data_IF_318103282545
#
_entry.id   IF_318103282545
#
_cell.length_a   1.000
_cell.length_b   1.000
_cell.length_c   1.000
_cell.angle_alpha   90.00
_cell.angle_beta   90.00
_cell.angle_gamma   90.00
#
_symmetry.space_group_name_H-M   'P 1'
#
loop_
_entity.id
_entity.type
_entity.pdbx_description
1 polymer ?
#
# COMPACT_ATOMS: atom_id res chain seq x y z
N UNK A 1 2.68 4.27 -1.85
CA UNK A 1 2.07 3.59 -1.65
C UNK A 1 1.39 2.69 -2.89
N UNK A 2 1.10 1.38 -2.41
CA UNK A 2 0.64 0.29 -3.35
C UNK A 2 -0.57 0.92 -4.38
N UNK A 3 -1.34 1.94 -3.48
CA UNK A 3 -2.90 2.89 -4.87
C UNK A 3 -1.53 3.63 -5.59
N UNK A 4 -0.53 3.87 -5.35
CA UNK A 4 0.10 4.89 -6.50
C UNK A 4 0.54 4.12 -8.04
N UNK A 5 1.27 3.16 -7.04
CA UNK A 5 1.56 2.20 -8.17
C UNK A 5 0.45 1.40 -8.63
N UNK A 6 -0.79 0.80 -8.13
CA UNK A 6 -1.90 0.81 -9.05
C UNK A 6 -2.26 1.86 -9.98
N UNK A 7 -2.75 2.88 -9.53
CA UNK A 7 -3.00 3.85 -10.38
C UNK A 7 -1.78 4.36 -11.79
N UNK A 8 -0.83 3.95 -11.66
CA UNK A 8 0.36 4.15 -12.24
C UNK A 8 -0.27 2.94 -13.63
N UNK A 9 0.01 1.65 -13.12
CA UNK A 9 -0.19 0.49 -13.76
C UNK A 9 -1.07 0.29 -14.75
N UNK A 10 -2.59 1.07 -14.13
CA UNK A 10 -3.67 1.44 -15.01
C UNK A 10 -3.48 2.34 -16.00
N UNK A 11 -2.89 3.44 -16.41
CA UNK A 11 -2.49 4.54 -16.99
C UNK A 11 -1.81 3.38 -18.06
N UNK A 12 -0.58 2.75 -17.48
CA UNK A 12 0.20 2.21 -18.62
C UNK A 12 -0.49 1.48 -19.26
N UNK A 13 -1.83 0.84 -19.32
CA UNK A 13 -3.02 -0.03 -19.67
C UNK A 13 -3.85 0.68 -20.44
N UNK A 14 -3.87 1.79 -20.44
CA UNK A 14 -4.61 2.78 -21.07
C UNK A 14 -5.71 3.16 -20.69
N UNK A 15 -5.54 2.99 -19.47
CA UNK A 15 -7.15 3.85 -18.52
C UNK A 15 -6.80 5.07 -18.57
N UNK A 16 -7.98 5.61 -19.08
CA UNK A 16 -7.93 7.60 -19.16
C UNK A 16 -8.07 7.86 -17.53
N UNK A 17 -7.15 9.31 -17.42
CA UNK A 17 -7.15 10.13 -16.10
C UNK A 17 -8.89 10.25 -15.72
N UNK A 18 -9.60 10.73 -16.78
CA UNK A 18 -10.83 10.70 -16.12
C UNK A 18 -11.74 9.48 -15.07
N UNK A 19 -11.49 7.95 -15.76
CA UNK A 19 -11.40 7.09 -15.38
C UNK A 19 -10.92 6.75 -13.88
N UNK A 20 -10.30 7.57 -13.45
CA UNK A 20 -9.52 7.04 -12.21
C UNK A 20 -9.70 8.05 -10.95
N UNK A 21 -10.19 7.91 -10.03
CA UNK A 21 -10.58 8.84 -8.83
C UNK A 21 -10.13 8.47 -7.56
N UNK A 22 -9.44 9.09 -7.41
CA UNK A 22 -8.51 9.39 -6.13
C UNK A 22 -9.09 10.17 -4.99
N UNK A 23 -9.17 9.91 -3.51
CA UNK A 23 -9.45 10.64 -2.26
C UNK A 23 -8.63 9.84 -1.09
N UNK A 24 -7.71 10.93 -0.34
CA UNK A 24 -7.30 10.50 0.82
C UNK A 24 -7.86 11.17 1.93
N UNK A 25 -8.28 10.45 2.82
CA UNK A 25 -9.26 10.63 4.19
C UNK A 25 -8.08 11.27 5.05
N UNK A 26 -6.98 11.27 5.41
CA UNK A 26 -6.17 12.38 5.76
C UNK A 26 -5.92 13.49 5.46
N UNK A 27 -6.45 14.26 4.33
CA UNK A 27 -6.11 15.36 3.77
C UNK A 27 -7.28 16.24 3.93
N UNK A 28 -7.07 17.22 4.62
CA UNK A 28 -8.13 18.16 5.37
C UNK A 28 -9.52 18.60 4.61
N UNK A 29 -9.21 18.36 3.06
CA UNK A 29 -9.89 18.49 1.55
C UNK A 29 -11.64 17.53 2.11
N UNK A 30 -11.12 16.86 2.76
CA UNK A 30 -12.12 15.54 2.99
C UNK A 30 -12.68 15.51 4.66
N UNK A 31 -11.95 16.69 5.15
CA UNK A 31 -12.63 17.00 7.07
C UNK A 31 -14.05 16.39 7.13
N UNK A 32 -14.59 15.35 8.34
CA UNK A 32 -16.29 15.76 8.22
C UNK A 32 -16.77 14.86 6.87
N UNK A 33 -16.00 13.66 6.23
CA UNK A 33 -16.58 13.14 5.19
C UNK A 33 -17.46 12.51 5.82
N UNK A 34 -18.94 12.26 5.35
CA UNK A 34 -19.67 10.80 5.44
C UNK A 34 -20.07 10.33 4.57
N UNK A 35 -20.47 9.21 4.34
CA UNK A 35 -21.32 8.14 3.46
C UNK A 35 -22.10 9.19 2.19
N UNK A 36 -22.75 10.13 2.78
CA UNK A 36 -23.76 10.46 1.69
C UNK A 36 -22.80 11.62 0.71
N UNK A 37 -21.97 12.67 1.95
CA UNK A 37 -21.02 13.19 1.13
C UNK A 37 -20.31 12.59 -0.13
N UNK A 38 -19.46 11.27 1.02
CA UNK A 38 -18.95 10.69 -0.14
C UNK A 38 -19.51 10.50 -1.44
N UNK A 39 -21.35 9.69 -1.38
CA UNK A 39 -21.99 9.11 -2.50
C UNK A 39 -21.64 10.63 -3.83
N UNK A 40 -22.12 11.29 -3.17
CA UNK A 40 -22.50 12.86 -4.03
C UNK A 40 -21.19 13.07 -4.37
N UNK A 41 -19.62 13.40 -4.14
CA UNK A 41 -18.48 13.57 -4.83
C UNK A 41 -18.02 12.60 -5.58
N UNK A 42 -18.16 11.49 -5.75
CA UNK A 42 -17.86 10.42 -6.65
C UNK A 42 -19.25 10.41 -7.82
N UNK A 43 -20.34 10.59 -7.75
CA UNK A 43 -21.30 10.14 -8.86
C UNK A 43 -21.11 12.26 -9.08
N UNK A 44 -20.98 13.03 -8.87
CA UNK A 44 -20.63 14.43 -9.76
C UNK A 44 -19.37 14.11 -10.27
N UNK A 45 -18.63 13.21 -10.36
CA UNK A 45 -17.42 12.67 -10.91
C UNK A 45 -17.24 11.69 -11.92
N UNK A 46 -18.08 10.50 -11.12
CA UNK A 46 -18.21 9.53 -12.80
C UNK A 46 -18.26 9.55 -13.65
N UNK A 47 -17.30 8.90 -14.33
CA UNK A 47 -17.23 9.15 -16.07
C UNK A 47 -18.61 8.23 -16.65
N UNK A 48 -19.17 8.88 -17.54
CA UNK A 48 -20.56 8.60 -18.24
C UNK A 48 -19.82 7.52 -19.21
N UNK A 49 -20.12 6.41 -19.08
CA UNK A 49 -20.55 4.69 -19.54
C UNK A 49 -19.01 4.56 -19.46
N UNK A 50 -18.35 4.64 -19.19
CA UNK A 50 -16.80 4.10 -18.60
C UNK A 50 -17.00 3.56 -17.20
N UNK A 51 -15.74 2.58 -17.43
CA UNK A 51 -15.50 1.94 -15.92
C UNK A 51 -14.92 3.15 -14.89
N UNK A 52 -15.18 3.44 -13.66
CA UNK A 52 -14.41 4.25 -12.30
C UNK A 52 -13.72 3.21 -11.82
N UNK A 53 -12.31 3.58 -11.92
CA UNK A 53 -11.46 2.80 -10.64
C UNK A 53 -11.26 3.78 -9.75
N UNK A 54 -12.22 3.67 -8.90
CA UNK A 54 -11.99 4.57 -6.99
C UNK A 54 -11.09 4.20 -6.08
N UNK A 55 -10.05 5.17 -6.00
CA UNK A 55 -9.30 4.49 -4.77
C UNK A 55 -9.46 5.62 -3.13
N UNK A 56 -9.83 4.68 -2.41
CA UNK A 56 -10.33 4.96 -1.54
C UNK A 56 -9.23 5.06 -0.26
N UNK A 57 -8.17 5.74 0.62
CA UNK A 57 -6.95 5.80 0.59
C UNK A 57 -7.34 6.23 2.34
N UNK A 58 -7.33 5.70 3.67
CA UNK A 58 -7.59 6.06 4.85
C UNK A 58 -9.00 5.85 5.14
N UNK A 59 -9.78 4.79 4.49
CA UNK A 59 -10.93 5.15 4.47
C UNK A 59 -11.72 5.39 5.49
N UNK A 60 -11.34 4.39 6.72
CA UNK A 60 -12.09 4.41 8.20
C UNK A 60 -12.29 6.00 8.71
N UNK A 61 -11.68 6.89 8.09
CA UNK A 61 -12.24 7.92 8.53
C UNK A 61 -13.85 8.93 7.72
N UNK A 62 -14.22 8.17 6.93
CA UNK A 62 -14.93 8.33 6.94
C UNK A 62 -15.55 7.70 7.48
N UNK A 63 -17.25 8.41 8.26
CA UNK A 63 -18.32 7.85 8.88
C UNK A 63 -19.32 7.11 7.71
N UNK A 64 -19.54 5.44 8.17
CA UNK A 64 -20.49 4.86 7.28
C UNK A 64 -20.08 4.53 5.97
N UNK A 65 -18.70 4.59 5.45
CA UNK A 65 -17.95 4.50 4.02
C UNK A 65 -18.62 3.07 3.67
N UNK A 66 -19.00 2.56 4.41
CA UNK A 66 -19.76 0.71 4.11
C UNK A 66 -20.84 1.30 2.93
N UNK A 67 -21.71 2.35 3.64
CA UNK A 67 -23.04 2.38 2.60
C UNK A 67 -22.72 3.19 1.45
N UNK A 68 -22.21 3.83 1.15
CA UNK A 68 -21.43 4.71 0.29
C UNK A 68 -20.63 3.56 -0.91
N UNK A 69 -19.86 2.71 -0.41
CA UNK A 69 -19.16 1.41 -1.29
C UNK A 69 -20.12 0.78 -1.60
N UNK A 70 -21.20 0.61 -1.16
CA UNK A 70 -21.99 -0.77 -1.59
C UNK A 70 -23.10 -0.15 -2.53
N UNK A 71 -23.03 1.58 -2.35
CA UNK A 71 -24.28 1.49 -3.48
C UNK A 71 -23.14 2.34 -4.43
N UNK A 72 -22.07 2.46 -4.57
CA UNK A 72 -21.31 2.33 -5.84
C UNK A 72 -21.31 1.51 -6.85
N UNK A 73 -21.43 0.22 -6.00
CA UNK A 73 -21.42 -1.39 -6.82
C UNK A 73 -22.91 -1.06 -7.47
N UNK A 74 -23.86 -0.96 -6.78
CA UNK A 74 -25.04 -1.30 -7.49
C UNK A 74 -25.27 0.02 -8.46
N UNK A 75 -25.09 1.60 -8.75
CA UNK A 75 -25.21 2.41 -9.50
C UNK A 75 -24.00 2.93 -10.40
N UNK A 76 -23.36 2.26 -9.75
CA UNK A 76 -21.83 2.49 -11.14
C UNK A 76 -21.25 1.22 -11.75
N UNK A 77 -20.58 0.98 -12.79
CA UNK A 77 -19.46 0.51 -13.44
C UNK A 77 -18.15 0.71 -12.89
N UNK A 78 -18.15 0.02 -11.72
CA UNK A 78 -16.78 0.68 -10.78
C UNK A 78 -15.96 -0.82 -10.37
N UNK A 79 -14.62 -0.36 -10.28
CA UNK A 79 -13.58 -0.93 -8.88
C UNK A 79 -13.03 -0.23 -8.52
N UNK A 80 -13.24 -0.59 -6.83
CA UNK A 80 -13.45 0.03 -5.36
C UNK A 80 -12.26 -0.21 -5.05
N UNK A 81 -11.08 0.34 -4.47
CA UNK A 81 -9.97 0.24 -3.89
C UNK A 81 -9.71 1.28 -2.37
N UNK A 82 -9.93 -0.31 -1.56
CA UNK A 82 -9.59 0.97 -0.02
C UNK A 82 -8.52 0.22 0.55
N UNK A 83 -8.10 0.93 1.66
CA UNK A 83 -6.99 0.94 2.15
C UNK A 83 -7.52 1.96 3.66
N UNK A 84 -7.09 0.90 4.71
CA UNK A 84 -7.20 1.26 6.03
C UNK A 84 -5.84 1.16 6.97
N UNK A 85 -5.46 1.88 8.03
CA UNK A 85 -4.39 1.72 8.86
C UNK A 85 -4.84 0.79 9.89
N UNK A 86 -5.90 0.05 10.36
CA UNK A 86 -6.90 -0.34 10.98
C UNK A 86 -7.69 -2.02 10.46
N UNK A 87 -6.41 -2.88 9.90
CA UNK A 87 -6.71 -4.31 9.61
C UNK A 87 -8.18 -4.67 10.44
N UNK A 88 -8.01 -5.09 11.39
CA UNK A 88 -9.54 -5.45 12.45
C UNK A 88 -10.97 -4.70 11.80
N UNK A 89 -10.64 -3.32 11.52
CA UNK A 89 -12.12 -2.59 11.29
C UNK A 89 -12.74 -2.71 9.89
N UNK A 90 -11.09 -3.12 9.22
CA UNK A 90 -11.63 -3.42 7.67
C UNK A 90 -12.30 -4.19 7.54
N UNK A 91 -11.75 -5.73 8.67
CA UNK A 91 -12.25 -7.14 8.47
C UNK A 91 -13.33 -7.13 8.87
N UNK A 92 -13.51 -6.78 10.10
CA UNK A 92 -14.76 -6.95 10.55
C UNK A 92 -15.76 -6.44 10.17
N UNK A 93 -16.07 -5.14 9.87
CA UNK A 93 -16.94 -5.08 8.82
C UNK A 93 -17.17 -5.19 7.50
N UNK A 94 -16.36 -5.27 6.74
CA UNK A 94 -16.09 -5.78 5.79
C UNK A 94 -16.66 -6.65 5.45
N UNK A 95 -16.45 -7.66 6.46
CA UNK A 95 -17.66 -9.11 6.61
C UNK A 95 -18.22 -9.42 6.78
N UNK A 96 -19.39 -8.40 7.54
CA UNK A 96 -21.08 -8.32 7.96
C UNK A 96 -21.33 -7.24 6.90
N UNK A 97 -20.84 -6.27 5.69
CA UNK A 97 -21.78 -5.16 4.89
C UNK A 97 -21.21 -5.84 3.48
N UNK A 98 -20.04 -6.12 3.26
CA UNK A 98 -19.49 -6.83 1.80
C UNK A 98 -19.41 -8.27 1.48
N UNK A 99 -20.06 -8.97 2.54
CA UNK A 99 -20.06 -10.71 2.32
C UNK A 99 -19.69 -11.36 1.15
N UNK A 100 -18.66 -11.95 0.88
CA UNK A 100 -18.06 -12.23 0.19
C UNK A 100 -18.07 -12.00 -1.14
N UNK A 101 -18.10 -10.62 -1.42
CA UNK A 101 -17.58 -9.29 -2.91
C UNK A 101 -16.66 -8.61 -2.54
N UNK A 102 -15.40 -9.23 -2.01
CA UNK A 102 -14.14 -8.40 -1.73
C UNK A 102 -13.14 -9.42 -1.93
N UNK A 103 -11.44 -8.65 -2.48
CA UNK A 103 -10.61 -9.18 -2.11
C UNK A 103 -9.89 -8.56 -1.43
N UNK A 104 -9.44 -9.25 0.37
CA UNK A 104 -8.47 -8.79 0.64
C UNK A 104 -6.74 -9.18 0.34
N UNK A 105 -5.96 -7.92 0.63
CA UNK A 105 -4.62 -7.95 0.58
C UNK A 105 -4.16 -7.79 1.23
N UNK A 106 -3.63 -8.58 2.47
CA UNK A 106 -2.70 -7.96 3.16
C UNK A 106 -1.47 -7.95 3.23
N UNK A 107 -0.47 -6.61 3.45
CA UNK A 107 0.56 -5.79 3.63
C UNK A 107 1.38 -5.89 4.32
N UNK A 108 2.21 -6.77 4.50
CA UNK A 108 2.88 -6.79 5.99
C UNK A 108 4.29 -5.99 5.40
N UNK A 109 4.72 -5.34 6.05
CA UNK A 109 6.35 -4.70 6.08
C UNK A 109 7.31 -5.57 5.61
N UNK A 110 8.37 -5.30 5.09
CA UNK A 110 9.07 -5.92 4.35
C UNK A 110 9.25 -6.71 5.21
N UNK A 111 10.15 -8.06 4.70
CA UNK A 111 11.18 -9.45 5.54
C UNK A 111 12.49 -8.44 5.75
N UNK A 112 13.20 -9.22 6.03
CA UNK A 112 15.22 -8.48 6.26
C UNK A 112 15.04 -9.02 5.08
N UNK A 113 15.06 -10.15 4.46
CA UNK A 113 15.26 -10.13 3.08
C UNK A 113 14.94 -8.97 1.83
N UNK A 114 13.49 -8.95 1.84
CA UNK A 114 13.52 -8.30 0.98
C UNK A 114 13.44 -6.44 1.21
N UNK A 115 13.90 -6.41 2.51
CA UNK A 115 15.15 -5.36 3.23
C UNK A 115 16.39 -5.07 2.39
N UNK A 116 16.84 -5.93 2.66
CA UNK A 116 17.99 -6.27 1.69
C UNK A 116 17.96 -5.86 0.07
N UNK A 117 16.81 -6.07 -0.74
CA UNK A 117 17.05 -6.52 -1.89
C UNK A 117 16.88 -4.98 -2.08
N UNK A 118 15.52 -4.27 -1.78
CA UNK A 118 15.34 -2.97 -1.45
C UNK A 118 16.24 -1.57 -1.19
N UNK A 119 17.07 -2.19 -0.29
CA UNK A 119 18.33 -1.36 -0.38
C UNK A 119 19.67 -1.70 -1.24
N UNK A 120 19.04 -2.84 -2.33
CA UNK A 120 20.12 -3.17 -3.36
C UNK A 120 21.50 -3.66 -2.88
N UNK A 121 21.06 -4.37 -1.71
CA UNK A 121 22.65 -5.04 -1.13
C UNK A 121 22.58 -6.58 -2.04
N UNK A 122 23.35 -6.86 -1.79
CA UNK A 122 23.73 -8.86 -2.34
C UNK A 122 24.26 -9.55 -1.45
N UNK A 123 23.76 -10.74 -1.53
CA UNK A 123 24.15 -10.98 -0.63
C UNK A 123 25.43 -12.28 -1.16
N UNK A 124 26.32 -12.72 -0.44
CA UNK A 124 27.40 -13.14 -0.92
C UNK A 124 28.11 -13.68 0.14
N UNK A 125 28.73 -15.72 -0.10
CA UNK A 125 28.97 -16.24 0.78
C UNK A 125 30.89 -16.65 0.49
N UNK A 126 31.17 -16.32 1.57
CA UNK A 126 32.45 -15.73 1.86
C UNK A 126 33.38 -17.22 3.02
N UNK A 127 34.22 -17.50 2.58
CA UNK A 127 35.45 -18.80 3.71
C UNK A 127 35.76 -17.75 4.83
N UNK A 128 35.36 -18.03 5.84
CA UNK A 128 35.78 -17.01 7.24
C UNK A 128 37.08 -17.89 7.71
N UNK A 129 38.28 -17.17 8.22
CA UNK A 129 39.43 -17.27 8.92
C UNK A 129 39.65 -19.02 9.20
N UNK A 130 38.77 -18.83 9.99
CA UNK A 130 38.14 -20.50 10.85
C UNK A 130 38.15 -21.46 10.33
N UNK A 131 37.79 -21.24 8.69
CA UNK A 131 37.42 -22.29 7.26
C UNK A 131 35.83 -22.52 7.16
N UNK A 132 34.93 -22.20 8.03
CA UNK A 132 33.35 -22.16 7.83
C UNK A 132 32.87 -20.91 6.53
N UNK A 133 32.30 -21.41 6.51
CA UNK A 133 31.26 -20.55 5.22
C UNK A 133 30.19 -19.62 6.07
N UNK A 134 30.53 -18.17 5.25
CA UNK A 134 29.49 -17.30 6.35
C UNK A 134 28.82 -16.81 5.48
N UNK A 135 27.63 -15.93 5.06
CA UNK A 135 27.03 -14.86 4.40
C UNK A 135 27.49 -13.56 4.65
N UNK A 136 27.60 -12.78 4.10
CA UNK A 136 27.84 -10.86 3.96
C UNK A 136 27.07 -10.56 2.82
N UNK A 137 26.49 -9.21 3.03
CA UNK A 137 25.71 -8.54 1.93
C UNK A 137 26.88 -7.60 1.32
N UNK A 138 26.54 -7.35 0.54
CA UNK A 138 27.43 -6.47 -0.38
C UNK A 138 26.44 -4.99 -0.60
N UNK A 139 26.82 -4.07 -0.07
CA UNK A 139 26.20 -2.94 -0.45
C UNK A 139 26.12 -2.10 -2.13
N UNK A 140 25.73 -1.50 -2.66
CA UNK A 140 25.92 -0.74 -4.23
C UNK A 140 26.98 0.09 -4.26
N UNK A 141 27.57 0.50 -2.80
CA UNK A 141 28.87 0.78 -2.74
C UNK A 141 30.30 0.32 -2.66
N UNK A 142 30.00 -0.92 -3.31
CA UNK A 142 30.90 -2.07 -2.99
C UNK A 142 31.16 -2.33 -1.73
N UNK A 143 30.97 -2.04 -0.53
CA UNK A 143 31.28 -2.37 0.81
C UNK A 143 30.70 -3.06 0.97
N UNK A 144 31.61 -4.33 2.42
CA UNK A 144 30.91 -5.61 2.80
C UNK A 144 30.48 -5.35 3.84
N UNK A 145 28.94 -5.74 4.33
CA UNK A 145 28.10 -5.41 5.49
C UNK A 145 28.18 -6.86 6.17
N UNK A 146 28.46 -7.02 7.52
CA UNK A 146 27.73 -8.53 8.34
C UNK A 146 26.38 -7.87 8.27
N UNK A 147 25.81 -9.38 8.44
CA UNK A 147 24.32 -9.63 8.15
C UNK A 147 24.02 -9.29 9.46
N UNK A 148 24.68 -9.57 10.39
CA UNK A 148 24.37 -9.13 11.89
C UNK A 148 23.62 -7.72 11.89
N UNK A 149 25.04 -6.47 11.62
CA UNK A 149 24.69 -5.45 11.65
C UNK A 149 23.46 -4.86 11.04
N UNK A 150 22.98 -5.06 9.88
CA UNK A 150 22.01 -4.89 9.25
C UNK A 150 20.82 -5.20 9.77
N UNK A 151 20.72 -6.27 9.96
CA UNK A 151 19.72 -7.01 10.95
C UNK A 151 19.46 -5.85 12.21
N UNK A 152 20.01 -5.95 12.57
CA UNK A 152 20.16 -4.62 13.79
C UNK A 152 19.24 -3.55 13.45
N UNK A 153 20.19 -3.24 12.19
CA UNK A 153 19.36 -1.65 11.54
C UNK A 153 17.71 -1.90 11.00
N UNK A 154 17.84 -3.06 10.48
CA UNK A 154 16.33 -3.59 10.27
C UNK A 154 15.49 -3.61 11.24
N UNK A 155 15.83 -4.42 12.69
CA UNK A 155 14.89 -4.45 13.76
C UNK A 155 14.59 -3.42 14.37
N UNK A 156 15.75 -2.05 14.41
CA UNK A 156 15.45 -0.99 15.02
C UNK A 156 14.27 0.08 13.75
N UNK A 157 14.85 0.35 12.98
CA UNK A 157 14.23 0.97 11.86
C UNK A 157 12.51 0.38 11.34
N UNK A 158 12.41 -0.84 11.41
CA UNK A 158 11.61 -1.50 10.81
C UNK A 158 11.72 -1.89 9.33
N UNK A 159 10.75 -2.90 8.90
CA UNK A 159 10.45 -3.49 7.56
C UNK A 159 9.10 -2.31 7.23
N UNK A 160 9.08 -1.03 7.28
CA UNK A 160 8.69 -0.06 6.41
C UNK A 160 9.45 0.79 5.40
N UNK A 161 8.95 0.57 4.39
CA UNK A 161 9.42 1.31 2.82
C UNK A 161 10.07 2.67 3.17
N UNK A 162 9.11 3.23 3.81
CA UNK A 162 9.18 5.01 3.83
C UNK A 162 10.41 5.07 4.61
N UNK A 163 10.76 4.16 5.97
CA UNK A 163 11.57 4.40 6.37
C UNK A 163 12.92 3.80 6.04
N UNK A 164 12.63 2.95 4.68
CA UNK A 164 14.47 1.84 4.61
C UNK A 164 14.57 3.32 3.79
N UNK A 165 13.86 3.90 2.82
CA UNK A 165 14.44 4.74 1.53
C UNK A 165 14.84 6.23 2.38
N UNK A 166 14.39 6.89 3.68
CA UNK A 166 15.34 7.41 4.33
C UNK A 166 16.62 7.36 4.41
N UNK A 167 17.84 6.45 3.73
CA UNK A 167 18.72 6.19 4.11
C UNK A 167 19.76 6.16 5.76
N UNK A 168 20.05 4.91 5.45
CA UNK A 168 20.91 4.35 6.72
C UNK A 168 22.27 5.56 6.14
N UNK A 169 22.01 7.04 6.65
CA UNK A 169 23.20 7.33 7.38
C UNK A 169 24.07 7.15 8.94
N UNK A 170 25.38 7.09 9.20
CA UNK A 170 25.80 6.76 9.97
C UNK A 170 25.22 8.09 11.48
#
# INVERSE_FOLDING_TARGET
SLLKLMMAHLREQGVMEEQILSMNFESMQFADMDSKRLYQYVMERAPKGKRLYLFLDEVQKVRDWQDAVNSFRVDLDCDIYVTGSNAYLLSSELSTYLSGRYVEIKMLPLSFREFLDFHGYLLEEYKAPNGTMKQRAKGKDGEAYELRDLFEAYAQFGGMPALAAGGLGP
#
